data_IF_128715350140
#
_entry.id   IF_128715350140
#
_cell.length_a   1.000
_cell.length_b   1.000
_cell.length_c   1.000
_cell.angle_alpha   90.00
_cell.angle_beta   90.00
_cell.angle_gamma   90.00
#
_symmetry.space_group_name_H-M   'P 1'
#
loop_
_entity.id
_entity.type
_entity.pdbx_description
1 polymer ?
#
# COMPACT_ATOMS: atom_id res chain seq x y z
N UNK A 1 14.50 -2.08 2.03
CA UNK A 1 14.34 -3.14 0.82
C UNK A 1 12.97 -2.27 0.63
N UNK A 2 13.02 -1.81 -1.32
CA UNK A 2 11.98 -1.01 -1.73
C UNK A 2 10.59 -1.66 -1.38
N UNK A 3 9.66 -1.07 -1.26
CA UNK A 3 7.99 -1.73 -1.14
C UNK A 3 6.96 -1.63 -2.04
N UNK A 4 6.53 -2.55 -2.40
CA UNK A 4 5.47 -2.41 -3.45
C UNK A 4 4.17 -2.51 -2.65
N UNK A 5 3.67 -1.05 -3.46
CA UNK A 5 2.37 -0.53 -2.27
C UNK A 5 1.13 -0.21 -3.68
N UNK A 6 0.16 -1.34 -3.05
CA UNK A 6 -0.71 -1.52 -4.25
C UNK A 6 -2.37 -0.98 -3.81
N UNK A 7 -2.98 -0.19 -4.35
CA UNK A 7 -4.87 0.13 -4.09
C UNK A 7 -5.58 -0.95 -4.47
N UNK A 8 -6.56 -1.32 -2.88
CA UNK A 8 -7.21 -2.02 -3.43
C UNK A 8 -8.80 -1.59 -4.33
N UNK A 9 -8.57 -0.27 -4.38
CA UNK A 9 -10.15 -0.25 -5.23
C UNK A 9 -9.67 0.10 -6.47
N UNK A 10 -8.64 0.34 -6.92
CA UNK A 10 -7.98 0.76 -8.56
C UNK A 10 -7.38 -0.24 -8.78
N UNK A 11 -6.46 -0.74 -8.09
CA UNK A 11 -5.32 -1.84 -8.48
C UNK A 11 -4.24 -1.33 -8.62
N UNK A 12 -4.08 0.18 -9.05
CA UNK A 12 -2.71 0.51 -9.00
C UNK A 12 -1.65 0.05 -8.18
N UNK A 13 -0.45 0.00 -8.36
CA UNK A 13 0.81 -0.53 -7.95
C UNK A 13 1.42 0.73 -8.23
N UNK A 14 2.50 1.16 -6.90
CA UNK A 14 3.68 1.87 -6.87
C UNK A 14 4.84 0.96 -6.25
N UNK A 15 6.12 1.67 -6.28
CA UNK A 15 7.28 1.09 -6.14
C UNK A 15 7.57 2.64 -5.13
N UNK A 16 7.53 2.47 -3.40
CA UNK A 16 7.74 3.18 -2.36
C UNK A 16 9.22 2.77 -1.96
N UNK A 17 9.72 3.93 -0.83
CA UNK A 17 11.03 3.49 -0.32
C UNK A 17 11.00 2.80 0.30
N UNK A 18 11.60 2.56 1.44
CA UNK A 18 11.36 0.99 3.02
C UNK A 18 10.78 2.10 3.89
N UNK A 19 10.87 2.94 4.24
CA UNK A 19 9.90 3.46 5.37
C UNK A 19 9.26 4.26 4.74
N UNK A 20 7.99 3.85 4.76
CA UNK A 20 6.64 5.13 4.90
C UNK A 20 7.18 5.99 5.47
N UNK A 21 7.62 7.04 4.79
CA UNK A 21 7.86 8.27 5.43
C UNK A 21 6.66 9.26 5.71
N UNK A 22 6.49 10.43 6.19
CA UNK A 22 4.73 11.17 6.14
C UNK A 22 4.61 11.60 4.77
N UNK A 23 5.66 11.69 3.86
CA UNK A 23 5.36 11.81 2.79
C UNK A 23 4.63 11.06 2.11
N UNK A 24 5.28 9.98 1.80
CA UNK A 24 4.40 8.44 1.47
C UNK A 24 2.82 8.05 2.09
N UNK A 25 2.76 8.74 3.25
CA UNK A 25 1.47 8.76 4.36
C UNK A 25 0.72 9.41 3.38
N UNK A 26 1.35 10.92 3.34
CA UNK A 26 0.24 11.80 2.74
C UNK A 26 0.08 11.95 0.93
N UNK A 27 0.89 10.97 0.09
CA UNK A 27 0.34 10.43 -1.00
C UNK A 27 -0.56 9.10 -1.16
N UNK A 28 -0.44 8.28 -0.07
CA UNK A 28 -1.38 7.50 0.05
C UNK A 28 -2.80 7.80 0.63
N UNK A 29 -2.85 9.29 1.29
CA UNK A 29 -4.35 9.11 1.95
C UNK A 29 -4.53 10.34 0.94
N UNK A 30 -3.90 11.09 -0.27
CA UNK A 30 -3.91 11.90 -1.52
C UNK A 30 -4.82 11.13 -2.41
N UNK A 31 -4.18 9.93 -2.62
CA UNK A 31 -4.80 8.86 -3.54
C UNK A 31 -5.97 7.95 -3.32
N UNK A 32 -6.24 7.80 -1.80
CA UNK A 32 -7.50 6.85 -1.28
C UNK A 32 -8.71 8.01 -1.56
N UNK A 33 -8.84 9.50 -1.04
CA UNK A 33 -9.57 10.42 -1.26
C UNK A 33 -9.85 10.62 -2.92
N UNK A 34 -8.91 10.45 -3.94
CA UNK A 34 -9.26 10.32 -4.93
C UNK A 34 -9.99 9.02 -5.61
N UNK A 35 -9.67 7.85 -5.12
CA UNK A 35 -10.02 6.52 -5.62
C UNK A 35 -11.31 6.09 -4.90
N UNK A 36 -11.47 6.49 -3.90
CA UNK A 36 -13.10 5.99 -3.08
C UNK A 36 -13.17 7.34 -2.24
N UNK A 37 -13.68 8.24 -2.73
CA UNK A 37 -13.96 9.43 -1.73
C UNK A 37 -14.88 9.33 -0.83
N UNK A 38 -15.69 8.34 -0.88
CA UNK A 38 -16.89 7.94 0.34
C UNK A 38 -16.50 7.16 1.51
N UNK A 39 -15.33 6.74 1.07
CA UNK A 39 -14.29 6.04 2.43
C UNK A 39 -14.68 6.81 3.90
N UNK A 40 -15.10 6.26 4.70
CA UNK A 40 -15.16 6.78 6.25
C UNK A 40 -13.64 6.84 6.75
N UNK A 41 -12.69 5.48 6.13
CA UNK A 41 -11.94 5.41 6.79
C UNK A 41 -10.46 6.74 6.36
N UNK A 42 -10.59 7.57 5.35
CA UNK A 42 -10.14 8.67 5.14
C UNK A 42 -9.72 9.67 6.45
N UNK A 43 -10.64 9.52 7.15
CA UNK A 43 -10.36 10.68 8.64
C UNK A 43 -9.82 9.91 9.99
N UNK A 44 -9.63 8.46 10.31
CA UNK A 44 -9.04 7.35 11.17
C UNK A 44 -8.14 6.79 10.76
N UNK A 45 -7.06 7.67 10.31
CA UNK A 45 -5.83 8.14 10.64
C UNK A 45 -4.89 6.68 10.17
N UNK A 46 -3.78 6.59 10.28
CA UNK A 46 -2.70 5.63 9.09
C UNK A 46 -2.81 4.38 9.56
N UNK A 47 -3.29 3.50 10.67
CA UNK A 47 -3.68 2.33 10.45
C UNK A 47 -4.85 1.70 9.94
N UNK A 48 -5.57 3.01 9.55
CA UNK A 48 -7.28 2.27 8.43
C UNK A 48 -6.42 2.66 6.95
N UNK A 49 -6.08 3.91 6.62
CA UNK A 49 -5.56 4.16 5.62
C UNK A 49 -4.83 3.00 5.38
N UNK A 50 -3.42 2.25 5.60
CA UNK A 50 -2.71 0.75 4.87
C UNK A 50 -3.73 -0.26 5.10
N UNK A 51 -5.01 -0.07 5.35
CA UNK A 51 -6.27 -1.18 5.01
C UNK A 51 -6.66 -1.15 3.36
N UNK A 52 -6.29 -0.20 2.50
CA UNK A 52 -7.02 -0.11 1.57
C UNK A 52 -5.62 -0.67 0.75
N UNK A 53 -4.14 -0.53 1.51
CA UNK A 53 -3.27 -0.94 0.41
C UNK A 53 -2.81 -2.54 0.79
N UNK A 54 -2.13 -2.85 -0.15
CA UNK A 54 -1.62 -4.06 0.03
C UNK A 54 0.42 -3.49 0.01
N UNK A 55 0.78 -4.05 0.50
CA UNK A 55 2.05 -3.43 1.28
C UNK A 55 2.70 -4.96 0.94
N UNK A 56 3.88 -5.04 0.13
CA UNK A 56 4.75 -6.07 -0.31
C UNK A 56 6.20 -5.94 -0.72
N UNK A 57 7.19 -6.11 0.58
CA UNK A 57 8.89 -5.83 0.75
C UNK A 57 9.02 -6.40 -0.56
N UNK A 58 9.77 -5.74 -1.64
CA UNK A 58 10.73 -6.46 -2.94
C UNK A 58 12.31 -6.74 -2.76
N UNK A 59 12.17 -7.69 -2.48
CA UNK A 59 13.80 -8.20 -2.33
C UNK A 59 14.45 -7.78 -3.70
N UNK A 60 15.85 -7.22 -3.91
CA UNK A 60 16.00 -6.66 -4.74
C UNK A 60 17.39 -7.15 -5.52
N UNK A 61 16.62 -8.66 -5.66
CA UNK A 61 17.24 -9.40 -6.93
C UNK A 61 17.10 -9.13 -8.43
N UNK A 62 17.56 -8.90 -9.40
CA UNK A 62 17.06 -8.75 -10.51
C UNK A 62 16.45 -10.02 -11.14
N UNK A 63 14.53 -9.42 -11.30
CA UNK A 63 13.43 -9.45 -11.90
C UNK A 63 13.38 -11.08 -11.82
N UNK A 64 11.92 -10.82 -11.30
CA UNK A 64 10.94 -11.80 -12.21
C UNK A 64 9.57 -11.25 -11.80
N UNK A 65 9.11 -11.23 -13.10
CA UNK A 65 7.12 -11.29 -12.96
C UNK A 65 6.81 -12.43 -11.97
N UNK A 66 6.79 -12.40 -11.12
CA UNK A 66 5.15 -12.96 -9.78
C UNK A 66 5.37 -12.44 -8.99
N UNK A 67 4.36 -11.35 -8.88
CA UNK A 67 3.34 -11.36 -7.83
C UNK A 67 2.92 -12.15 -7.26
N UNK A 68 3.78 -13.20 -6.35
CA UNK A 68 3.10 -14.35 -5.36
C UNK A 68 1.67 -14.17 -4.51
N UNK A 69 0.36 -14.42 -5.03
CA UNK A 69 -0.70 -14.38 -4.26
C UNK A 69 -0.45 -15.12 -2.69
N UNK A 70 -0.31 -14.42 -1.56
CA UNK A 70 -0.26 -15.11 -0.48
C UNK A 70 -1.10 -14.01 0.75
N UNK A 71 -2.03 -14.30 0.78
CA UNK A 71 -2.63 -13.69 2.06
C UNK A 71 -2.94 -14.46 3.13
N UNK A 72 -2.93 -14.33 4.37
CA UNK A 72 -3.16 -14.89 5.21
C UNK A 72 -1.02 -14.77 5.96
N UNK A 73 -0.73 -14.27 6.67
CA UNK A 73 -0.24 -14.44 8.25
C UNK A 73 -0.29 -12.60 8.87
N UNK A 74 -1.23 -12.31 9.11
CA UNK A 74 -1.08 -11.66 10.27
C UNK A 74 -2.17 -11.54 10.76
N UNK A 75 -2.50 -12.77 12.35
CA UNK A 75 -3.46 -12.47 12.78
C UNK A 75 -2.50 -13.11 14.38
N UNK A 76 -2.05 -12.19 14.71
CA UNK A 76 -1.30 -12.52 16.23
C UNK A 76 -1.64 -11.21 16.99
#
# INVERSE_FOLDING_TARGET
MPILVSCWHCKRAVLMVPRMAERELAWLCDHLAACDPDDPSIGLGVGNLLRHFRVVEVEGERGTDRAARNGERYAR
#
